data_IF_618154747892
#
_entry.id   IF_618154747892
#
_cell.length_a   1.000
_cell.length_b   1.000
_cell.length_c   1.000
_cell.angle_alpha   90.00
_cell.angle_beta   90.00
_cell.angle_gamma   90.00
#
_symmetry.space_group_name_H-M   'P 1'
#
loop_
_entity.id
_entity.type
_entity.pdbx_description
1 polymer ?
#
# COMPACT_ATOMS: atom_id res chain seq x y z
N UNK A 1 -14.92 19.28 17.98
CA UNK A 1 -13.53 19.16 18.20
C UNK A 1 -13.44 17.75 18.97
N UNK A 2 -12.58 17.37 17.95
CA UNK A 2 -11.89 15.60 17.59
C UNK A 2 -11.16 15.51 17.00
N UNK A 3 -9.92 16.04 18.14
CA UNK A 3 -8.11 16.32 17.86
C UNK A 3 -7.35 16.35 19.00
N UNK A 4 -7.48 14.76 19.97
CA UNK A 4 -6.63 14.12 20.78
C UNK A 4 -7.44 12.52 20.86
N UNK A 5 -7.00 11.64 20.86
CA UNK A 5 -5.70 11.08 21.97
C UNK A 5 -4.82 9.74 21.09
N UNK A 6 -4.30 9.82 19.88
CA UNK A 6 -3.55 8.95 20.03
C UNK A 6 -2.21 9.28 20.82
N UNK A 7 -2.03 8.55 21.41
CA UNK A 7 -1.18 8.60 22.36
C UNK A 7 0.33 7.98 21.87
N UNK A 8 1.38 8.84 21.58
CA UNK A 8 2.90 8.18 21.03
C UNK A 8 3.45 8.28 22.13
N UNK A 9 4.11 6.78 21.95
CA UNK A 9 4.67 6.15 23.09
C UNK A 9 6.27 5.51 21.97
N UNK A 10 7.03 5.43 22.60
CA UNK A 10 8.20 5.20 22.42
C UNK A 10 9.18 3.69 22.78
N UNK A 11 9.84 2.99 22.31
CA UNK A 11 10.38 1.53 22.32
C UNK A 11 11.07 1.62 23.86
N UNK A 12 11.67 0.59 24.42
CA UNK A 12 11.62 0.72 26.12
C UNK A 12 10.69 1.56 26.44
N UNK A 13 9.46 1.92 26.23
CA UNK A 13 8.88 2.45 27.68
C UNK A 13 7.71 1.24 28.15
N UNK A 14 7.55 1.38 29.40
CA UNK A 14 6.28 0.73 29.63
C UNK A 14 4.50 1.51 28.94
N UNK A 15 3.80 0.60 28.85
CA UNK A 15 2.37 1.06 28.09
C UNK A 15 1.45 0.12 28.51
N UNK A 16 0.09 0.72 29.06
CA UNK A 16 -0.70 0.00 29.14
C UNK A 16 -1.66 -0.72 28.02
N UNK A 17 -2.29 -2.18 28.83
CA UNK A 17 -2.80 -3.13 27.75
C UNK A 17 -3.30 -2.32 26.75
N UNK A 18 -3.61 -3.49 25.86
CA UNK A 18 -4.04 -2.61 24.24
C UNK A 18 -3.36 -3.41 23.33
N UNK A 19 -3.83 -2.21 21.86
CA UNK A 19 -2.93 -2.65 20.85
C UNK A 19 -2.20 -1.04 20.15
N UNK A 20 -1.16 -1.62 20.14
CA UNK A 20 0.33 -0.36 19.68
C UNK A 20 0.44 -0.98 18.03
N UNK A 21 0.73 0.20 17.18
CA UNK A 21 0.62 0.63 15.60
C UNK A 21 2.27 0.82 15.64
N UNK A 22 3.45 -0.18 15.53
CA UNK A 22 4.62 0.47 14.80
C UNK A 22 4.51 0.79 14.03
N UNK A 23 4.72 2.42 14.01
CA UNK A 23 4.55 3.60 12.40
C UNK A 23 5.33 3.18 11.44
N UNK A 24 6.76 2.76 11.93
CA UNK A 24 8.06 1.81 10.77
C UNK A 24 7.47 1.22 10.01
N UNK A 25 7.22 0.20 10.49
CA UNK A 25 7.24 -1.47 10.32
C UNK A 25 5.69 -1.71 9.94
N UNK A 26 4.90 -1.12 10.38
CA UNK A 26 2.83 -1.16 9.98
C UNK A 26 3.18 -2.40 10.54
N UNK A 27 3.14 -2.73 11.70
CA UNK A 27 3.51 -3.70 12.74
C UNK A 27 2.25 -3.69 14.12
N UNK A 28 1.55 -4.65 14.22
CA UNK A 28 0.72 -4.71 15.52
C UNK A 28 1.33 -5.18 16.46
N UNK A 29 1.70 -4.73 17.49
CA UNK A 29 1.68 -5.39 18.71
C UNK A 29 0.65 -5.24 19.97
N UNK A 30 0.69 -6.65 20.06
CA UNK A 30 -0.55 -6.49 21.63
C UNK A 30 0.17 -6.64 22.38
N UNK A 31 -0.07 -6.00 23.74
CA UNK A 31 0.35 -5.90 25.29
C UNK A 31 -0.60 -6.40 25.98
N UNK A 32 -0.31 -7.49 26.80
CA UNK A 32 -1.38 -8.62 27.69
C UNK A 32 -1.64 -7.36 29.04
N UNK A 33 -2.85 -8.12 29.76
CA UNK A 33 -3.52 -7.66 30.41
C UNK A 33 -2.41 -7.34 31.58
N UNK A 34 -2.23 -6.44 32.23
CA UNK A 34 -1.37 -5.79 33.20
C UNK A 34 0.08 -4.94 32.92
N UNK A 35 0.09 -4.84 31.23
CA UNK A 35 0.94 -3.75 30.90
C UNK A 35 2.10 -4.46 30.89
N UNK A 36 2.97 -4.36 29.88
CA UNK A 36 4.29 -4.64 29.35
C UNK A 36 5.44 -3.39 29.10
N UNK A 37 6.48 -3.72 28.92
CA UNK A 37 7.52 -2.96 28.29
C UNK A 37 7.45 -2.93 26.90
N UNK A 38 6.99 -1.86 25.76
CA UNK A 38 7.49 -1.64 24.33
C UNK A 38 8.94 -2.70 24.08
N UNK A 39 8.26 -2.99 22.78
CA UNK A 39 9.88 -3.87 22.01
C UNK A 39 10.94 -2.35 22.11
N UNK A 40 12.10 -2.33 22.74
CA UNK A 40 13.43 -1.86 22.71
C UNK A 40 13.62 -1.88 21.22
N UNK A 41 13.30 -0.75 20.31
CA UNK A 41 13.69 -0.55 18.90
C UNK A 41 14.15 0.35 18.40
N UNK A 42 15.73 0.93 17.89
CA UNK A 42 16.33 2.09 18.12
C UNK A 42 15.04 3.00 16.66
N UNK A 43 14.56 4.01 17.28
CA UNK A 43 14.01 5.43 16.93
C UNK A 43 12.47 4.24 16.21
N UNK A 44 12.07 2.99 17.19
CA UNK A 44 10.23 2.79 17.13
C UNK A 44 9.55 3.53 17.60
N UNK A 45 8.65 3.78 16.88
CA UNK A 45 7.51 4.95 17.63
C UNK A 45 6.03 4.17 17.55
N UNK A 46 5.79 4.24 18.51
CA UNK A 46 4.33 3.35 18.50
C UNK A 46 3.24 4.17 19.00
N UNK A 47 1.88 3.95 18.14
CA UNK A 47 1.05 4.80 18.34
C UNK A 47 -0.40 3.39 19.05
N UNK A 48 -0.54 4.20 20.01
CA UNK A 48 -1.82 3.29 20.75
C UNK A 48 -3.28 3.14 19.39
N UNK A 49 -3.97 2.36 19.12
CA UNK A 49 -4.58 2.29 18.28
C UNK A 49 -6.39 1.43 19.11
N UNK A 50 -6.90 2.55 18.76
CA UNK A 50 -8.43 2.15 19.46
C UNK A 50 -9.22 1.21 18.85
N UNK A 51 -9.57 0.12 19.75
CA UNK A 51 -10.00 -0.83 19.12
C UNK A 51 -11.21 -0.69 18.22
N UNK A 52 -11.84 0.53 18.42
CA UNK A 52 -12.63 1.00 17.20
C UNK A 52 -12.40 0.82 15.92
N UNK A 53 -11.60 1.68 15.84
CA UNK A 53 -10.29 2.41 14.86
C UNK A 53 -10.24 0.45 13.88
N UNK A 54 -10.19 -0.63 14.78
CA UNK A 54 -9.10 -1.52 14.08
C UNK A 54 -10.70 -2.29 13.51
N UNK A 55 -11.64 -2.30 14.69
CA UNK A 55 -12.84 -3.20 14.06
C UNK A 55 -13.67 -2.16 12.73
N UNK A 56 -13.26 -1.28 12.37
CA UNK A 56 -13.72 -0.26 11.55
C UNK A 56 -13.24 -0.35 10.43
N UNK A 57 -11.30 -0.62 10.13
CA UNK A 57 -10.39 -0.81 9.13
C UNK A 57 -10.23 -1.87 8.33
N UNK A 58 -11.10 -3.27 9.47
CA UNK A 58 -10.86 -4.80 8.73
C UNK A 58 -12.22 -4.34 7.85
N UNK A 59 -13.04 -4.23 8.13
CA UNK A 59 -14.12 -4.82 7.07
C UNK A 59 -13.99 -3.06 5.85
N UNK A 60 -13.36 -2.22 6.16
CA UNK A 60 -13.11 -1.46 4.69
C UNK A 60 -12.21 -2.15 4.00
N UNK A 61 -10.97 -2.38 4.80
CA UNK A 61 -9.91 -3.12 3.86
C UNK A 61 -10.57 -4.16 2.90
N UNK A 62 -11.44 -5.26 3.54
CA UNK A 62 -12.27 -5.81 2.90
C UNK A 62 -13.13 -5.53 2.08
N UNK A 63 -13.74 -4.59 2.38
CA UNK A 63 -14.77 -3.91 1.00
C UNK A 63 -13.89 -3.21 -0.05
N UNK A 64 -12.72 -2.49 0.22
CA UNK A 64 -11.63 -2.13 -0.88
C UNK A 64 -11.11 -3.40 -1.49
N UNK A 65 -10.84 -4.46 -1.11
CA UNK A 65 -10.58 -5.52 -1.59
C UNK A 65 -11.41 -5.98 -2.96
N UNK A 66 -13.01 -6.73 -2.37
CA UNK A 66 -13.56 -6.85 -3.29
C UNK A 66 -14.64 -5.74 -4.23
N UNK A 67 -14.13 -4.54 -3.90
CA UNK A 67 -14.33 -3.64 -4.97
C UNK A 67 -13.13 -3.24 -6.20
N UNK A 68 -11.82 -3.26 -5.46
CA UNK A 68 -11.07 -3.00 -6.35
C UNK A 68 -10.19 -4.18 -7.00
N UNK A 69 -10.07 -5.39 -6.74
CA UNK A 69 -9.75 -6.77 -7.66
C UNK A 69 -10.18 -7.06 -8.47
N UNK A 70 -11.60 -6.88 -9.00
CA UNK A 70 -12.54 -7.31 -10.26
C UNK A 70 -12.24 -5.75 -11.00
N UNK A 71 -11.63 -4.57 -10.39
CA UNK A 71 -11.11 -3.13 -11.57
C UNK A 71 -9.94 -3.53 -11.43
N UNK A 72 -8.99 -3.80 -10.99
CA UNK A 72 -7.46 -3.76 -11.04
C UNK A 72 -6.71 -4.89 -11.79
N UNK A 73 -7.34 -6.07 -11.78
CA UNK A 73 -6.88 -7.14 -12.43
C UNK A 73 -6.86 -6.71 -13.73
N UNK A 74 -7.95 -6.27 -14.61
CA UNK A 74 -8.25 -6.48 -15.84
C UNK A 74 -7.62 -4.82 -16.35
N UNK A 75 -7.62 -4.05 -15.52
CA UNK A 75 -6.84 -2.50 -15.79
C UNK A 75 -5.77 -3.01 -15.86
N UNK A 76 -5.41 -3.71 -15.47
CA UNK A 76 -3.95 -4.28 -15.23
C UNK A 76 -3.43 -4.69 -16.06
N UNK A 77 -3.98 -5.79 -16.45
CA UNK A 77 -3.79 -6.87 -17.76
C UNK A 77 -3.92 -6.46 -18.85
N UNK A 78 -4.99 -5.28 -19.34
CA UNK A 78 -5.00 -4.39 -20.57
C UNK A 78 -4.00 -3.64 -20.46
N UNK A 79 -3.66 -3.05 -19.56
CA UNK A 79 -2.45 -2.03 -19.79
C UNK A 79 -1.03 -2.81 -20.08
N UNK A 80 -0.65 -4.13 -19.38
CA UNK A 80 0.42 -4.96 -19.78
C UNK A 80 0.21 -5.03 -21.68
N UNK A 81 -1.14 -5.58 -21.81
CA UNK A 81 -1.53 -6.16 -23.14
C UNK A 81 -1.08 -4.82 -24.56
N UNK A 82 -1.71 -3.61 -23.69
CA UNK A 82 -1.50 -2.67 -24.93
C UNK A 82 0.27 -2.17 -24.70
N UNK A 83 0.43 -2.19 -23.90
CA UNK A 83 2.19 -2.02 -23.90
C UNK A 83 3.03 -3.00 -24.88
N UNK A 84 2.49 -4.27 -24.38
CA UNK A 84 3.07 -5.42 -25.24
C UNK A 84 2.77 -5.30 -26.55
N UNK A 85 2.02 -5.10 -27.68
CA UNK A 85 1.32 -4.63 -28.81
C UNK A 85 2.26 -3.37 -29.01
N UNK A 86 2.02 -2.19 -28.40
CA UNK A 86 3.06 -0.99 -28.79
C UNK A 86 4.15 -1.40 -28.61
N UNK A 87 5.01 -2.17 -27.98
CA UNK A 87 6.05 -2.08 -27.84
C UNK A 87 6.65 -3.47 -29.28
N UNK A 88 5.65 -3.97 -29.64
CA UNK A 88 5.72 -4.67 -30.74
C UNK A 88 5.71 -4.16 -32.44
N UNK A 89 4.95 -2.78 -32.72
CA UNK A 89 4.60 -2.45 -33.47
C UNK A 89 5.57 -1.05 -33.88
N UNK A 90 6.62 -1.13 -33.82
CA UNK A 90 7.61 -0.36 -34.16
C UNK A 90 8.27 -0.13 -35.75
N UNK A 91 7.61 -1.07 -36.27
CA UNK A 91 8.03 -1.65 -37.80
C UNK A 91 7.12 -0.85 -38.82
N UNK A 92 6.19 -0.55 -38.68
CA UNK A 92 5.25 -0.43 -40.13
C UNK A 92 5.59 1.27 -40.44
N UNK A 93 6.36 1.79 -40.00
CA UNK A 93 6.84 3.30 -40.91
C UNK A 93 7.82 3.10 -41.45
N UNK A 94 8.75 2.08 -42.23
CA UNK A 94 10.00 2.20 -43.19
C UNK A 94 9.16 1.63 -44.59
N UNK A 95 8.13 1.74 -44.61
CA UNK A 95 8.10 0.77 -45.92
C UNK A 95 7.32 1.82 -46.94
N UNK A 96 7.84 3.53 -47.19
CA UNK A 96 6.75 4.71 -48.05
C UNK A 96 7.94 5.56 -48.65
N UNK A 97 9.42 5.17 -48.21
CA UNK A 97 10.57 6.28 -48.80
C UNK A 97 11.19 4.68 -49.86
N UNK A 98 10.56 4.18 -50.24
CA UNK A 98 11.62 3.73 -51.42
C UNK A 98 11.21 3.64 -53.25
N UNK A 99 9.72 4.30 -53.07
CA UNK A 99 9.07 4.53 -54.38
C UNK A 99 8.65 5.39 -55.09
N UNK A 100 10.06 6.36 -55.05
CA UNK A 100 11.02 7.79 -56.24
C UNK A 100 11.94 6.66 -56.57
N UNK A 101 11.33 6.48 -58.43
CA UNK A 101 12.42 6.01 -59.13
C UNK A 101 12.91 6.91 -59.73
N UNK A 102 14.23 7.45 -58.98
CA UNK A 102 14.59 8.42 -60.12
C UNK A 102 15.05 8.05 -61.89
N UNK A 103 14.34 8.56 -62.43
CA UNK A 103 13.87 8.44 -63.78
C UNK A 103 15.66 9.23 -64.12
N UNK A 104 16.13 8.26 -64.70
CA UNK A 104 17.44 8.53 -65.88
C UNK A 104 17.08 7.90 -67.13
#
# INVERSE_FOLDING_TARGET
MMGKIIRKYTGGQFAPDGIYLKKRAWDLTQIPEGGDYLPEDEGATFYRVPLPLVMVLGPIAGLAFILFLPLAVPVFAGYVALKSVAGLMPWRRKAKEDTIPAAR
#
